data_IF_546118533813
#
_entry.id   IF_546118533813
#
_cell.length_a   1.000
_cell.length_b   1.000
_cell.length_c   1.000
_cell.angle_alpha   90.00
_cell.angle_beta   90.00
_cell.angle_gamma   90.00
#
_symmetry.space_group_name_H-M   'P 1'
#
loop_
_entity.id
_entity.type
_entity.pdbx_description
1 polymer ?
#
# COMPACT_ATOMS: atom_id res chain seq x y z
N UNK A 1 -15.32 17.87 4.81
CA UNK A 1 -16.37 16.10 4.75
C UNK A 1 -15.16 15.30 4.99
N UNK A 2 -15.41 15.14 5.82
CA UNK A 2 -14.28 13.12 6.22
C UNK A 2 -15.13 12.40 4.96
N UNK A 3 -14.60 11.62 3.94
CA UNK A 3 -14.95 10.59 3.75
C UNK A 3 -15.83 9.29 4.57
N UNK A 4 -16.81 8.80 4.27
CA UNK A 4 -17.05 7.46 5.25
C UNK A 4 -17.36 6.60 4.64
N UNK A 5 -16.87 5.43 4.40
CA UNK A 5 -16.91 3.80 4.12
C UNK A 5 -17.77 3.28 5.31
N UNK A 6 -18.54 2.78 4.90
CA UNK A 6 -19.38 1.34 5.44
C UNK A 6 -18.88 0.04 5.17
N UNK A 7 -17.72 -0.55 5.98
CA UNK A 7 -17.66 -2.01 5.83
C UNK A 7 -18.70 -2.86 6.78
N UNK A 8 -19.23 -4.26 5.39
CA UNK A 8 -19.76 -5.49 6.00
C UNK A 8 -19.41 -6.39 6.39
N UNK A 9 -19.11 -7.18 7.40
CA UNK A 9 -18.35 -8.16 8.26
C UNK A 9 -19.86 -8.81 8.92
N UNK A 10 -19.20 -10.04 9.54
CA UNK A 10 -19.89 -11.04 10.57
C UNK A 10 -19.65 -10.31 11.61
N UNK A 11 -20.57 -10.66 12.74
CA UNK A 11 -20.02 -10.08 14.24
C UNK A 11 -19.33 -10.64 14.72
N UNK A 12 -18.72 -12.00 14.67
CA UNK A 12 -17.26 -13.05 15.11
C UNK A 12 -16.26 -11.97 14.25
N UNK A 13 -15.73 -11.60 13.22
CA UNK A 13 -15.30 -11.02 13.02
C UNK A 13 -14.85 -9.34 13.42
N UNK A 14 -15.76 -8.79 13.88
CA UNK A 14 -15.95 -7.53 14.38
C UNK A 14 -15.29 -7.78 15.82
N UNK A 15 -15.90 -8.57 16.76
CA UNK A 15 -15.42 -9.49 17.97
C UNK A 15 -14.10 -9.30 18.19
N UNK A 16 -13.23 -10.29 16.85
CA UNK A 16 -11.99 -10.22 16.74
C UNK A 16 -11.07 -9.72 16.62
N UNK A 17 -11.49 -8.09 15.96
CA UNK A 17 -11.17 -6.94 16.02
C UNK A 17 -10.97 -6.09 17.01
N UNK A 18 -12.28 -6.15 17.90
CA UNK A 18 -12.51 -5.58 18.80
C UNK A 18 -11.51 -6.41 20.09
N UNK A 19 -11.46 -7.28 19.84
CA UNK A 19 -10.53 -8.19 21.06
C UNK A 19 -8.48 -7.61 20.94
N UNK A 20 -8.51 -7.38 19.63
CA UNK A 20 -7.15 -6.97 19.04
C UNK A 20 -7.05 -5.58 19.05
N UNK A 21 -7.86 -4.56 19.54
CA UNK A 21 -7.63 -3.16 19.74
C UNK A 21 -7.24 -3.04 20.77
N UNK A 22 -8.29 -3.78 21.98
CA UNK A 22 -8.39 -3.96 23.83
C UNK A 22 -7.60 -4.08 24.01
N UNK A 23 -6.05 -4.95 23.23
CA UNK A 23 -4.81 -5.69 23.76
C UNK A 23 -3.74 -4.27 23.03
N UNK A 24 -4.33 -3.29 22.67
CA UNK A 24 -3.13 -2.24 22.40
C UNK A 24 -2.56 -1.32 23.76
N UNK A 25 -1.81 -0.81 23.68
CA UNK A 25 -1.12 0.26 24.48
C UNK A 25 -1.44 1.34 24.17
N UNK A 26 -2.62 1.87 25.24
CA UNK A 26 -3.50 2.80 25.33
C UNK A 26 -4.63 2.87 24.38
N UNK A 27 -5.40 3.72 25.20
CA UNK A 27 -6.97 3.65 24.29
C UNK A 27 -6.73 4.24 23.03
N UNK A 28 -7.36 3.69 21.71
CA UNK A 28 -7.33 3.68 20.02
C UNK A 28 -8.77 3.62 19.63
N UNK A 29 -9.38 4.31 19.09
CA UNK A 29 -10.99 4.02 18.80
C UNK A 29 -10.69 3.09 17.66
N UNK A 30 -11.51 2.41 16.81
CA UNK A 30 -11.28 1.45 16.04
C UNK A 30 -11.69 1.80 14.61
N UNK A 31 -12.15 3.24 14.53
CA UNK A 31 -11.35 4.27 13.40
C UNK A 31 -10.21 4.38 13.10
N UNK A 32 -9.54 4.58 14.20
CA UNK A 32 -8.03 5.19 14.08
C UNK A 32 -6.87 4.00 14.39
N UNK A 33 -7.71 2.62 14.57
CA UNK A 33 -6.78 1.17 14.39
C UNK A 33 -6.89 0.69 12.74
N UNK A 34 -8.44 1.28 12.32
CA UNK A 34 -8.15 0.60 10.75
C UNK A 34 -7.51 1.85 9.89
N UNK A 35 -7.62 3.05 10.28
CA UNK A 35 -6.89 3.90 9.57
C UNK A 35 -5.41 3.58 9.53
N UNK A 36 -4.61 3.26 10.70
CA UNK A 36 -3.51 3.20 11.11
C UNK A 36 -3.02 1.53 9.93
N UNK A 37 -4.18 0.72 10.35
CA UNK A 37 -3.47 -0.76 9.53
C UNK A 37 -3.87 -0.17 8.07
N UNK A 38 -4.70 0.67 7.53
CA UNK A 38 -4.41 1.06 6.20
C UNK A 38 -3.23 1.38 5.90
N UNK A 39 -3.07 2.52 6.44
CA UNK A 39 -1.88 3.52 5.60
C UNK A 39 0.03 2.18 5.92
N UNK A 40 -0.32 1.27 7.11
CA UNK A 40 0.86 0.10 6.77
C UNK A 40 0.37 -0.44 5.64
N UNK A 41 -0.70 -0.75 5.36
CA UNK A 41 -0.94 -1.88 4.01
C UNK A 41 -0.61 -1.03 2.89
N UNK A 42 -0.92 -0.21 3.08
CA UNK A 42 -0.74 1.14 1.66
C UNK A 42 0.33 1.44 1.14
N UNK A 43 1.33 2.10 2.23
CA UNK A 43 2.90 1.73 2.23
C UNK A 43 3.71 0.90 1.70
N UNK A 44 3.25 -0.01 2.63
CA UNK A 44 3.85 -1.58 1.59
C UNK A 44 3.30 -2.12 -0.01
N UNK A 45 2.53 -1.87 -0.20
CA UNK A 45 1.75 -1.78 -1.39
C UNK A 45 2.69 -0.75 -2.56
N UNK A 46 2.50 0.37 -2.37
CA UNK A 46 3.99 1.09 -2.94
C UNK A 46 5.11 0.93 -3.41
N UNK A 47 5.66 0.00 -2.73
CA UNK A 47 6.85 -0.12 -2.51
C UNK A 47 7.08 -1.51 -3.58
N UNK A 48 5.96 -2.09 -3.75
CA UNK A 48 5.87 -3.20 -5.28
C UNK A 48 5.63 -2.89 -6.05
N UNK A 49 5.00 -1.58 -6.41
CA UNK A 49 4.96 -1.06 -7.43
C UNK A 49 5.56 0.00 -7.80
N UNK A 50 7.03 -0.33 -7.30
CA UNK A 50 8.09 0.66 -8.35
C UNK A 50 8.06 0.38 -9.52
N UNK A 51 7.91 0.25 -10.98
CA UNK A 51 8.56 -0.24 -12.00
C UNK A 51 9.80 -0.49 -12.12
N UNK A 52 9.92 -2.18 -12.17
CA UNK A 52 11.61 -2.57 -12.62
C UNK A 52 12.15 -1.06 -13.57
N UNK A 53 12.80 -0.44 -13.41
CA UNK A 53 13.71 0.39 -13.76
C UNK A 53 13.48 0.08 -15.70
N UNK A 54 12.59 1.51 -16.26
CA UNK A 54 13.08 1.35 -17.75
C UNK A 54 14.67 1.60 -17.58
N UNK A 55 15.03 -0.13 -17.85
CA UNK A 55 17.02 0.17 -18.48
C UNK A 55 16.43 0.50 -19.70
N UNK A 56 16.57 2.05 -20.13
CA UNK A 56 16.90 2.22 -21.16
C UNK A 56 18.84 1.64 -21.86
N UNK A 57 18.26 0.77 -22.36
CA UNK A 57 19.48 0.34 -23.12
C UNK A 57 19.74 1.48 -24.38
N UNK A 58 21.05 1.93 -23.96
CA UNK A 58 21.64 3.26 -24.96
C UNK A 58 22.38 2.14 -25.73
N UNK A 59 22.29 1.10 -26.39
CA UNK A 59 22.69 0.28 -27.11
C UNK A 59 22.45 -0.01 -28.74
N UNK A 60 22.08 0.35 -29.16
CA UNK A 60 21.62 0.38 -30.40
C UNK A 60 21.79 1.55 -31.67
N UNK A 61 23.33 2.21 -31.46
CA UNK A 61 23.43 2.92 -32.65
C UNK A 61 24.82 2.55 -33.67
N UNK A 62 24.32 1.06 -34.12
CA UNK A 62 25.28 0.65 -34.96
C UNK A 62 25.19 1.44 -35.85
N UNK A 63 26.16 2.45 -36.20
CA UNK A 63 27.05 2.75 -37.61
C UNK A 63 26.36 2.19 -39.16
N UNK A 64 26.07 3.27 -39.47
CA UNK A 64 25.98 3.74 -41.23
C UNK A 64 26.38 4.96 -41.37
N UNK A 65 27.23 5.42 -40.84
CA UNK A 65 27.44 6.30 -41.89
C UNK A 65 29.48 7.15 -42.26
N UNK A 66 29.70 6.89 -43.51
CA UNK A 66 30.52 7.44 -44.09
C UNK A 66 32.30 7.11 -43.57
N UNK A 67 32.79 6.31 -44.73
CA UNK A 67 33.85 6.43 -45.14
C UNK A 67 34.67 5.73 -46.49
N UNK A 68 34.54 5.91 -47.51
CA UNK A 68 35.37 5.95 -48.64
C UNK A 68 35.13 6.76 -50.05
#
# INVERSE_FOLDING_TARGET
MQNRITVRMTEEMFAQIDSWIARQPGYVSRQEAVRRLLAISLEGTEQHMRPHSAEANPTQLVQGAGSR
#
